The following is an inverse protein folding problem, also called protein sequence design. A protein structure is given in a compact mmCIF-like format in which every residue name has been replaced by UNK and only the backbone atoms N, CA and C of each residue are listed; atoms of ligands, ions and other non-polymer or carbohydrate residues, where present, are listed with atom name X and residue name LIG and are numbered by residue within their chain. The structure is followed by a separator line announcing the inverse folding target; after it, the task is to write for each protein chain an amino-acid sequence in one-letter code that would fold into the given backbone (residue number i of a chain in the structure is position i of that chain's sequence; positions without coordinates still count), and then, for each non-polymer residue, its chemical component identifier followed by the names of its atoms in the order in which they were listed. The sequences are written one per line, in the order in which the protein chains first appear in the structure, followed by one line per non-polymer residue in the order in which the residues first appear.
data_IF_399805959422
#
_entry.id   IF_399805959422
#
_cell.length_a   1.000
_cell.length_b   1.000
_cell.length_c   1.000
_cell.angle_alpha   90.00
_cell.angle_beta   90.00
_cell.angle_gamma   90.00
#
_symmetry.space_group_name_H-M   'P 1'
#
loop_
_entity.id
_entity.type
_entity.pdbx_description
1 polymer ?
#
# COMPACT_ATOMS: atom_id res chain seq x y z
N UNK A 1 9.30 9.01 -12.04
CA UNK A 1 8.50 10.43 -12.19
C UNK A 1 7.44 10.47 -11.48
N UNK A 2 7.25 11.90 -11.03
CA UNK A 2 5.68 12.15 -10.37
C UNK A 2 4.81 12.97 -11.36
N UNK A 3 3.72 11.81 -11.07
CA UNK A 3 2.43 12.52 -12.34
C UNK A 3 1.69 13.71 -11.29
N UNK A 4 1.80 15.19 -11.93
CA UNK A 4 1.37 15.98 -10.88
C UNK A 4 0.44 15.90 -11.25
N UNK A 5 -0.56 16.29 -10.33
CA UNK A 5 -2.14 16.38 -9.81
C UNK A 5 -3.13 14.94 -9.02
N UNK A 6 -4.24 15.02 -9.15
CA UNK A 6 -5.21 14.49 -8.32
C UNK A 6 -6.21 13.69 -9.03
N UNK A 7 -7.13 13.01 -8.42
CA UNK A 7 -8.14 12.76 -8.99
C UNK A 7 -9.62 13.07 -7.55
N UNK A 8 -9.89 13.97 -8.17
CA UNK A 8 -11.09 14.64 -6.74
C UNK A 8 -10.61 14.59 -5.55
N UNK A 9 -9.21 15.07 -5.44
CA UNK A 9 -8.00 15.68 -3.91
C UNK A 9 -7.70 14.40 -3.94
N UNK A 10 -7.91 13.15 -4.26
CA UNK A 10 -6.94 11.85 -4.09
C UNK A 10 -5.96 12.03 -5.21
N UNK A 11 -4.50 12.53 -4.36
CA UNK A 11 -3.16 12.50 -5.21
C UNK A 11 -2.60 11.30 -5.84
N UNK A 12 -2.14 11.26 -7.34
CA UNK A 12 -1.74 10.41 -7.49
C UNK A 12 -0.13 9.26 -7.06
N UNK A 13 0.13 8.72 -7.08
CA UNK A 13 0.93 7.50 -6.51
C UNK A 13 2.30 8.35 -7.48
N UNK A 14 3.59 7.96 -7.39
CA UNK A 14 4.28 8.71 -7.78
C UNK A 14 5.42 6.93 -8.07
N UNK A 15 6.21 7.27 -9.14
CA UNK A 15 7.05 5.98 -9.42
C UNK A 15 8.24 6.42 -9.40
N UNK A 16 9.13 5.54 -8.65
CA UNK A 16 10.44 5.10 -8.62
C UNK A 16 10.58 4.31 -9.26
N UNK A 17 11.95 4.69 -10.23
CA UNK A 17 12.90 3.56 -10.83
C UNK A 17 14.29 3.74 -10.16
N UNK A 18 14.73 2.41 -9.82
CA UNK A 18 16.24 3.00 -8.64
C UNK A 18 17.17 2.35 -9.50
N UNK A 19 18.21 2.65 -9.50
CA UNK A 19 19.64 2.88 -10.59
C UNK A 19 20.22 1.54 -10.75
N UNK A 20 19.78 0.68 -9.54
CA UNK A 20 20.56 -0.47 -9.18
C UNK A 20 19.05 -1.27 -9.81
N UNK A 21 19.88 -2.64 -10.11
CA UNK A 21 18.53 -3.90 -10.68
C UNK A 21 18.25 -4.13 -9.22
N UNK A 22 16.30 -4.73 -9.05
CA UNK A 22 16.38 -5.06 -8.01
C UNK A 22 16.60 -6.43 -7.25
N UNK A 23 17.46 -7.07 -7.65
CA UNK A 23 18.21 -8.15 -7.22
C UNK A 23 19.44 -7.92 -6.22
N UNK A 24 19.99 -7.06 -6.88
CA UNK A 24 20.99 -6.00 -6.66
C UNK A 24 21.17 -5.21 -5.33
N UNK A 25 19.89 -4.44 -5.38
CA UNK A 25 19.65 -3.83 -4.10
C UNK A 25 19.21 -4.78 -3.27
N UNK A 26 18.28 -5.45 -3.39
CA UNK A 26 18.26 -6.82 -2.43
C UNK A 26 18.88 -7.08 -1.66
N UNK A 27 20.47 -7.71 -2.25
CA UNK A 27 21.45 -8.06 -1.78
C UNK A 27 22.06 -6.98 -0.93
N UNK A 28 22.65 -5.50 -1.52
CA UNK A 28 22.84 -4.77 -0.45
C UNK A 28 22.05 -4.16 0.36
N UNK A 29 20.79 -4.18 0.62
CA UNK A 29 20.02 -3.90 1.97
C UNK A 29 20.04 -5.57 2.95
N UNK A 30 20.07 -6.84 2.36
CA UNK A 30 20.93 -7.59 2.88
C UNK A 30 21.89 -7.78 3.55
N UNK A 31 23.26 -7.42 2.99
CA UNK A 31 25.03 -7.00 3.14
C UNK A 31 24.54 -6.30 4.39
N UNK A 32 23.61 -5.07 4.21
CA UNK A 32 23.61 -4.04 5.24
C UNK A 32 22.91 -4.21 6.56
N UNK A 33 22.52 -5.74 6.71
CA UNK A 33 21.53 -6.14 7.41
C UNK A 33 20.40 -4.90 7.84
N UNK A 34 19.96 -4.68 6.79
CA UNK A 34 18.24 -4.25 6.82
C UNK A 34 17.20 -4.59 6.59
N UNK A 35 17.45 -5.97 5.85
CA UNK A 35 16.54 -6.56 5.52
C UNK A 35 15.61 -7.77 6.95
N UNK A 36 16.57 -7.80 8.11
CA UNK A 36 16.12 -8.26 9.52
C UNK A 36 15.64 -7.57 10.32
N UNK A 37 14.34 -7.87 10.67
CA UNK A 37 13.76 -7.31 11.89
C UNK A 37 13.73 -7.44 13.48
N UNK A 38 13.65 -7.22 14.64
CA UNK A 38 13.58 -7.90 15.28
C UNK A 38 12.13 -8.33 15.78
N UNK A 39 11.27 -7.59 14.75
CA UNK A 39 9.77 -8.70 14.85
C UNK A 39 9.58 -9.38 14.39
N UNK A 40 10.35 -10.07 12.96
CA UNK A 40 10.37 -11.14 12.58
C UNK A 40 9.53 -10.54 11.26
N UNK A 41 9.34 -11.72 10.35
CA UNK A 41 8.81 -11.65 9.07
C UNK A 41 7.23 -10.49 9.21
N UNK A 42 7.08 -9.43 8.35
CA UNK A 42 6.20 -8.35 7.96
C UNK A 42 5.71 -8.34 6.43
N UNK A 43 4.48 -8.60 6.14
CA UNK A 43 4.24 -8.24 4.92
C UNK A 43 3.11 -7.12 4.54
N UNK A 44 2.92 -6.55 3.94
CA UNK A 44 2.65 -5.82 3.79
C UNK A 44 1.28 -6.05 2.13
N UNK A 45 0.18 -6.00 2.89
CA UNK A 45 -0.82 -6.98 2.12
C UNK A 45 -2.15 -6.05 1.39
N UNK A 46 -2.41 -4.26 2.03
CA UNK A 46 -3.32 -3.65 0.88
C UNK A 46 -2.63 -1.51 1.93
N UNK A 47 -3.07 -1.16 0.73
CA UNK A 47 -3.14 0.38 1.20
C UNK A 47 -4.58 0.56 1.05
N UNK A 48 -5.20 1.25 1.77
CA UNK A 48 -6.53 1.57 1.80
C UNK A 48 -6.54 2.83 1.97
N UNK A 49 -7.58 3.90 0.91
CA UNK A 49 -7.64 5.27 0.64
C UNK A 49 -8.99 5.44 0.89
N UNK A 50 -9.10 6.16 1.72
CA UNK A 50 -10.69 6.84 2.15
C UNK A 50 -11.16 8.00 0.92
N UNK A 51 -11.96 7.75 0.36
CA UNK A 51 -12.40 8.43 -1.02
C UNK A 51 -13.89 9.07 -0.75
N UNK A 52 -14.28 9.91 -1.69
CA UNK A 52 -15.66 10.52 -1.55
C UNK A 52 -16.51 9.26 -2.97
N UNK A 53 -15.86 8.97 -4.02
CA UNK A 53 -16.85 7.43 -4.64
C UNK A 53 -15.60 6.78 -4.78
N UNK A 54 -15.77 5.31 -4.22
CA UNK A 54 -14.36 4.20 -4.17
C UNK A 54 -15.08 3.69 -5.59
N UNK A 55 -15.94 3.03 -5.90
CA UNK A 55 -16.06 2.89 -6.99
C UNK A 55 -15.62 3.48 -8.69
N UNK A 56 -15.64 4.89 -8.46
CA UNK A 56 -15.35 5.88 -9.27
C UNK A 56 -13.98 6.06 -9.30
N UNK A 57 -12.94 6.21 -8.24
CA UNK A 57 -11.50 6.10 -7.66
C UNK A 57 -10.90 5.03 -8.42
N UNK A 58 -11.29 3.57 -8.26
CA UNK A 58 -11.13 2.48 -8.52
C UNK A 58 -11.16 2.75 -10.36
N UNK A 59 -12.12 3.01 -10.83
CA UNK A 59 -12.62 2.73 -12.06
C UNK A 59 -11.37 3.96 -12.60
N UNK A 60 -11.07 5.42 -12.49
CA UNK A 60 -10.20 5.88 -12.53
C UNK A 60 -9.17 5.67 -12.50
N UNK A 61 -8.03 4.94 -11.58
CA UNK A 61 -6.85 4.48 -11.32
C UNK A 61 -6.98 3.17 -12.52
N UNK A 62 -8.01 2.34 -12.34
CA UNK A 62 -7.52 1.46 -13.27
C UNK A 62 -7.23 1.77 -14.56
N UNK A 63 -7.85 2.85 -15.02
CA UNK A 63 -7.59 3.17 -16.81
C UNK A 63 -5.99 3.89 -16.87
N UNK A 64 -6.33 4.51 -15.61
CA UNK A 64 -4.97 5.65 -16.25
C UNK A 64 -3.92 5.04 -15.76
N UNK A 65 -3.61 3.79 -14.73
CA UNK A 65 -2.65 2.60 -13.88
C UNK A 65 -2.65 1.19 -14.55
N UNK A 66 -3.45 1.57 -15.43
CA UNK A 66 -3.69 -0.26 -15.90
C UNK A 66 -3.32 -1.06 -15.37
N UNK A 67 -4.41 -0.97 -14.12
CA UNK A 67 -3.85 -2.14 -12.73
C UNK A 67 -5.08 -2.86 -12.83
N UNK A 68 -4.84 -4.45 -12.15
CA UNK A 68 -6.19 -5.24 -12.55
C UNK A 68 -7.04 -4.74 -11.27
N UNK A 69 -8.75 -5.32 -11.77
CA UNK A 69 -9.74 -5.17 -10.73
C UNK A 69 -9.63 -6.53 -9.92
N UNK A 70 -9.70 -6.46 -8.57
CA UNK A 70 -9.38 -7.26 -7.38
C UNK A 70 -11.17 -7.19 -6.94
N UNK A 71 -11.57 -6.11 -7.35
CA UNK A 71 -13.39 -5.92 -6.52
C UNK A 71 -14.02 -4.81 -7.45
N UNK A 72 -14.93 -4.04 -7.04
CA UNK A 72 -15.67 -3.08 -7.52
C UNK A 72 -15.08 -1.98 -7.33
N UNK A 73 -14.26 -1.60 -5.05
CA UNK A 73 -13.39 -0.81 -5.45
C UNK A 73 -12.09 -1.41 -5.07
N UNK A 74 -11.65 -1.83 -5.53
CA UNK A 74 -9.99 -2.67 -5.28
C UNK A 74 -9.74 -3.04 -6.92
N UNK A 75 -8.55 -2.84 -6.51
CA UNK A 75 -7.09 -2.89 -7.86
C UNK A 75 -6.16 -3.79 -7.40
N UNK A 76 -5.43 -4.75 -7.87
CA UNK A 76 -4.12 -5.13 -7.64
C UNK A 76 -2.87 -4.61 -8.14
N UNK A 77 -1.75 -4.53 -7.48
CA UNK A 77 -0.75 -4.07 -7.69
C UNK A 77 0.08 -4.99 -6.69
N UNK A 78 0.72 -6.05 -8.09
CA UNK A 78 1.74 -7.17 -8.12
C UNK A 78 0.70 -8.26 -6.81
N UNK A 79 1.48 -8.10 -5.58
CA UNK A 79 1.07 -9.62 -4.90
C UNK A 79 0.00 -8.31 -3.73
N UNK A 80 0.05 -6.89 -3.75
CA UNK A 80 -0.79 -6.09 -2.94
C UNK A 80 -1.66 -5.51 -3.24
N UNK A 81 -2.85 -5.15 -2.67
CA UNK A 81 -4.09 -4.04 -2.81
C UNK A 81 -4.38 -3.01 -2.34
N UNK A 82 -4.72 -2.61 -3.50
CA UNK A 82 -5.31 -1.02 -3.05
C UNK A 82 -6.55 -1.26 -2.93
N UNK A 83 -7.19 -0.44 -1.75
CA UNK A 83 -8.91 -0.78 -1.20
C UNK A 83 -9.28 0.74 -1.24
N UNK A 84 -10.40 1.24 -1.99
CA UNK A 84 -11.12 2.48 -1.97
C UNK A 84 -12.27 2.00 -0.82
N UNK A 85 -12.02 3.01 0.16
CA UNK A 85 -13.54 3.17 1.22
C UNK A 85 -14.02 4.34 0.97
N UNK A 86 -15.13 4.81 1.55
CA UNK A 86 -15.92 6.00 1.02
C UNK A 86 -16.00 6.77 2.44
N UNK A 87 -15.29 7.90 2.39
CA UNK A 87 -14.82 8.88 3.18
C UNK A 87 -14.47 10.26 2.52
N UNK A 88 -14.35 11.10 3.65
CA UNK A 88 -13.64 12.81 2.88
C UNK A 88 -12.45 13.07 3.19
N UNK A 89 -11.98 11.84 3.53
CA UNK A 89 -10.22 12.09 3.73
C UNK A 89 -9.28 12.26 2.18
N UNK A 90 -9.74 11.73 1.01
CA UNK A 90 -9.22 11.75 -0.26
C UNK A 90 -7.61 11.60 0.04
N UNK A 91 -7.73 10.58 1.01
CA UNK A 91 -5.83 9.91 0.92
C UNK A 91 -5.93 8.34 1.43
N UNK A 92 -4.81 8.19 1.19
CA UNK A 92 -4.32 7.04 2.08
C UNK A 92 -4.08 7.19 3.95
N UNK A 93 -5.10 6.24 4.37
CA UNK A 93 -5.64 6.21 5.21
C UNK A 93 -5.26 5.15 6.74
N UNK A 94 -5.04 3.82 5.78
CA UNK A 94 -4.59 2.69 6.61
C UNK A 94 -3.36 1.76 5.74
N UNK A 95 -3.03 1.16 6.03
CA UNK A 95 -1.81 0.25 5.79
C UNK A 95 -2.11 -1.26 6.32
N UNK A 96 -2.55 -2.24 6.19
CA UNK A 96 -2.65 -3.78 6.63
C UNK A 96 -1.51 -4.72 6.20
N UNK A 97 -1.18 -4.93 7.30
CA UNK A 97 -0.08 -5.65 7.11
C UNK A 97 -0.14 -7.51 7.45
N UNK A 98 0.12 -8.42 7.19
CA UNK A 98 0.42 -9.79 7.96
C UNK A 98 2.21 -10.19 8.56
N UNK A 99 2.00 -10.65 9.17
CA UNK A 99 2.79 -11.07 9.93
C UNK A 99 2.05 -12.72 11.06
N UNK A 100 3.55 -13.35 11.31
CA UNK A 100 3.15 -14.47 12.09
C UNK A 100 3.14 -14.21 13.78
N UNK A 101 3.93 -13.00 13.78
CA UNK A 101 3.86 -12.29 15.51
C UNK A 101 2.47 -11.84 15.89
N UNK A 102 2.13 -12.66 16.72
CA UNK A 102 0.92 -12.41 17.58
C UNK A 102 1.15 -11.67 18.67
N UNK A 103 2.13 -10.77 18.89
CA UNK A 103 2.49 -9.79 19.48
C UNK A 103 2.22 -8.22 19.02
N UNK A 104 2.26 -8.27 17.69
CA UNK A 104 2.08 -7.08 16.60
C UNK A 104 0.46 -7.01 16.50
N UNK A 105 -0.60 -8.05 16.32
CA UNK A 105 -1.77 -8.17 16.15
C UNK A 105 -2.44 -7.36 16.63
N UNK A 106 -3.34 -6.68 16.06
CA UNK A 106 -4.17 -5.05 16.46
C UNK A 106 -3.77 -4.03 15.63
N UNK A 107 -4.34 -2.72 15.87
CA UNK A 107 -4.41 -1.53 15.58
C UNK A 107 -3.40 -0.82 16.00
N UNK A 108 -2.41 0.06 15.54
CA UNK A 108 -1.72 1.16 15.73
C UNK A 108 -2.02 2.30 15.25
N UNK A 109 -2.41 3.44 15.65
CA UNK A 109 -2.48 4.48 14.80
C UNK A 109 -0.73 5.82 14.86
N UNK A 110 -0.84 6.00 13.99
CA UNK A 110 0.50 7.63 14.22
C UNK A 110 -0.02 8.39 13.17
N UNK A 111 -0.32 9.30 13.78
CA UNK A 111 -0.11 10.83 13.13
C UNK A 111 -2.13 10.49 12.71
N UNK A 112 -2.03 10.43 11.23
CA UNK A 112 -3.63 10.36 10.62
C UNK A 112 -3.81 9.30 10.05
N UNK A 113 -2.50 8.19 10.09
CA UNK A 113 -2.14 7.10 9.75
C UNK A 113 -2.64 5.75 10.42
N UNK A 114 -3.33 4.90 10.25
CA UNK A 114 -3.79 3.72 10.78
C UNK A 114 -2.86 2.52 10.23
N UNK A 115 -2.26 1.79 11.20
CA UNK A 115 -1.31 0.12 10.55
C UNK A 115 -2.15 -0.78 11.15
N UNK A 116 -2.78 -1.97 10.23
CA UNK A 116 -3.15 -2.69 11.05
C UNK A 116 -2.32 -4.34 10.62
N UNK A 117 -2.10 -5.10 11.35
CA UNK A 117 -1.27 -5.92 12.04
C UNK A 117 -1.81 -7.19 11.85
N UNK A 118 -2.11 -8.61 10.85
CA UNK A 118 -3.17 -9.54 11.33
C UNK A 118 -2.36 -10.50 11.08
N UNK A 119 -2.92 -11.78 10.99
CA UNK A 119 -2.63 -13.09 11.41
C UNK A 119 -2.24 -13.28 9.94
N UNK A 120 -1.27 -14.21 9.64
CA UNK A 120 -0.92 -15.27 8.28
C UNK A 120 -2.17 -15.90 8.41
N UNK A 121 -2.58 -15.99 6.58
CA UNK A 121 -3.89 -17.04 6.54
C UNK A 121 -3.41 -18.28 6.72
#
# INVERSE_FOLDING_TARGET
MTIDGDYNGLPYPFFIEWKEADADRLKDFQNKGITEHPAGPVTLESAVFEVSNPEAAATHWHTLFNLERSGESALSVGDKTFIFTKGRGNRLTELRFRTANEKLHGKLTVGNGTYVFMKDS
#
